data_IF_564082809693
#
_entry.id   IF_564082809693
#
_cell.length_a   1.000
_cell.length_b   1.000
_cell.length_c   1.000
_cell.angle_alpha   90.00
_cell.angle_beta   90.00
_cell.angle_gamma   90.00
#
_symmetry.space_group_name_H-M   'P 1'
#
loop_
_entity.id
_entity.type
_entity.pdbx_description
1 polymer ?
#
# COMPACT_ATOMS: atom_id res chain seq x y z
N UNK A 1 -5.45 48.84 9.70
CA UNK A 1 -5.94 49.25 8.00
C UNK A 1 -5.06 47.96 6.93
N UNK A 2 -5.58 46.94 6.90
CA UNK A 2 -5.07 45.71 5.65
C UNK A 2 -4.43 46.49 4.11
N UNK A 3 -2.95 46.55 4.21
CA UNK A 3 -2.72 46.68 2.85
C UNK A 3 -3.14 46.17 1.64
N UNK A 4 -4.49 46.31 1.10
CA UNK A 4 -5.05 45.79 -0.21
C UNK A 4 -3.84 46.15 -1.68
N UNK A 5 -2.64 44.54 -1.30
CA UNK A 5 -2.06 44.62 -2.68
C UNK A 5 -3.32 44.41 -3.74
N UNK A 6 -2.80 45.63 -4.92
CA UNK A 6 -3.73 45.74 -6.03
C UNK A 6 -3.07 45.13 -6.85
N UNK A 7 -3.63 43.64 -6.89
CA UNK A 7 -3.22 42.57 -8.11
C UNK A 7 -3.02 43.63 -9.93
N UNK A 8 -2.04 43.68 -10.61
CA UNK A 8 -1.62 43.95 -11.89
C UNK A 8 -3.31 43.94 -12.77
N UNK A 9 -3.48 44.70 -13.81
CA UNK A 9 -4.62 44.18 -14.55
C UNK A 9 -4.44 42.99 -15.30
N UNK A 10 -5.09 42.21 -15.81
CA UNK A 10 -4.87 41.25 -16.31
C UNK A 10 -4.92 41.38 -17.82
N UNK A 11 -3.82 41.98 -19.13
CA UNK A 11 -3.98 41.79 -20.53
C UNK A 11 -3.51 40.57 -21.04
N UNK A 12 -4.53 40.34 -21.87
CA UNK A 12 -4.30 39.55 -22.96
C UNK A 12 -3.36 39.91 -23.58
N UNK A 13 -2.02 39.24 -23.41
CA UNK A 13 -0.97 39.51 -24.57
C UNK A 13 -1.05 38.86 -25.67
N UNK A 14 -0.58 39.25 -27.01
CA UNK A 14 -1.08 38.41 -28.54
C UNK A 14 0.50 37.67 -29.07
N UNK A 15 1.56 38.77 -29.16
CA UNK A 15 2.38 38.31 -29.30
C UNK A 15 3.37 36.90 -28.51
N UNK A 16 3.99 36.02 -29.03
CA UNK A 16 4.61 34.87 -28.46
C UNK A 16 6.05 35.11 -27.28
N UNK A 17 6.69 36.46 -27.76
CA UNK A 17 7.63 36.47 -27.24
C UNK A 17 7.36 37.56 -26.06
N UNK A 18 6.64 38.45 -26.37
CA UNK A 18 5.84 39.08 -25.06
C UNK A 18 5.00 38.10 -23.84
N UNK A 19 4.74 37.18 -24.68
CA UNK A 19 3.87 35.90 -23.12
C UNK A 19 5.68 35.35 -22.82
N UNK A 20 6.29 34.68 -23.50
CA UNK A 20 7.49 34.36 -22.65
C UNK A 20 7.84 35.17 -21.92
N UNK A 21 8.46 36.30 -21.92
CA UNK A 21 8.66 37.01 -21.22
C UNK A 21 8.51 37.76 -19.86
N UNK A 22 6.99 37.68 -19.99
CA UNK A 22 5.82 38.36 -19.04
C UNK A 22 5.96 36.58 -17.92
N UNK A 23 5.49 35.51 -18.73
CA UNK A 23 5.74 34.21 -17.93
C UNK A 23 7.27 33.96 -17.40
N UNK A 24 8.44 34.05 -17.61
CA UNK A 24 9.76 34.25 -17.00
C UNK A 24 9.39 35.19 -15.96
N UNK A 25 9.30 36.68 -16.05
CA UNK A 25 9.23 37.75 -14.66
C UNK A 25 8.16 36.78 -13.47
N UNK A 26 6.78 36.13 -14.20
CA UNK A 26 5.96 35.83 -13.37
C UNK A 26 6.64 33.94 -12.63
N UNK A 27 7.12 33.56 -13.24
CA UNK A 27 8.19 32.24 -12.66
C UNK A 27 9.17 32.91 -11.88
N UNK A 28 9.75 33.75 -12.10
CA UNK A 28 10.86 34.12 -11.31
C UNK A 28 10.36 34.69 -9.77
N UNK A 29 9.28 35.28 -9.72
CA UNK A 29 8.53 35.70 -8.69
C UNK A 29 7.69 35.02 -8.36
N UNK A 30 7.37 33.93 -8.94
CA UNK A 30 6.75 32.65 -8.03
C UNK A 30 8.05 32.19 -7.02
N UNK A 31 8.79 31.63 -7.56
CA UNK A 31 10.28 31.17 -7.21
C UNK A 31 10.73 31.95 -6.14
N UNK A 32 10.88 33.20 -6.19
CA UNK A 32 10.88 34.40 -5.09
C UNK A 32 10.44 34.51 -3.84
N UNK A 33 9.18 34.36 -4.21
CA UNK A 33 7.76 34.14 -3.35
C UNK A 33 7.60 32.90 -2.84
N UNK A 34 7.63 31.68 -3.59
CA UNK A 34 7.21 30.87 -2.45
C UNK A 34 8.32 29.69 -2.57
N UNK A 35 9.57 29.52 -2.90
CA UNK A 35 11.10 29.02 -2.94
C UNK A 35 11.49 28.54 -4.01
N UNK A 36 12.65 27.82 -4.55
CA UNK A 36 13.08 27.36 -5.61
C UNK A 36 11.94 26.00 -6.02
N UNK A 37 11.75 25.58 -7.09
CA UNK A 37 11.10 24.04 -7.31
C UNK A 37 9.66 24.79 -7.17
N UNK A 38 9.16 25.45 -6.65
CA UNK A 38 7.54 25.75 -6.85
C UNK A 38 6.91 25.93 -7.94
N UNK A 39 7.76 26.00 -8.87
CA UNK A 39 6.85 26.17 -10.49
C UNK A 39 8.17 25.32 -11.11
N UNK A 40 7.92 24.53 -12.42
CA UNK A 40 8.71 23.80 -13.42
C UNK A 40 7.67 23.60 -14.60
N UNK A 41 8.53 23.36 -15.67
CA UNK A 41 7.70 22.58 -16.70
C UNK A 41 7.98 20.75 -16.35
N UNK A 42 6.31 20.36 -16.54
CA UNK A 42 6.52 18.62 -15.71
C UNK A 42 7.36 18.04 -16.71
N UNK A 43 7.95 18.79 -18.01
CA UNK A 43 9.32 17.97 -18.75
C UNK A 43 10.37 17.71 -18.41
N UNK A 44 10.30 18.87 -17.56
CA UNK A 44 12.50 19.27 -17.15
C UNK A 44 12.35 18.39 -16.55
N UNK A 45 14.21 18.01 -17.09
CA UNK A 45 14.91 17.03 -16.93
C UNK A 45 15.51 16.22 -15.23
N UNK A 46 14.77 17.62 -14.69
CA UNK A 46 14.87 17.03 -13.12
C UNK A 46 13.72 16.79 -12.37
N UNK A 47 12.54 16.70 -13.13
CA UNK A 47 11.35 16.04 -12.57
C UNK A 47 11.30 14.18 -12.92
N UNK A 48 11.06 13.38 -11.42
CA UNK A 48 11.43 12.15 -11.73
C UNK A 48 9.18 12.26 -12.45
N UNK A 49 9.58 11.64 -13.65
CA UNK A 49 8.28 11.13 -13.98
C UNK A 49 7.88 10.03 -14.15
N UNK A 50 8.10 9.60 -13.70
CA UNK A 50 8.29 7.97 -12.93
C UNK A 50 7.54 8.30 -11.47
N UNK A 51 6.49 7.24 -11.23
CA UNK A 51 5.73 7.41 -10.08
C UNK A 51 6.63 6.02 -9.11
N UNK A 52 7.43 6.34 -8.17
CA UNK A 52 7.89 5.16 -7.43
C UNK A 52 7.18 4.36 -7.04
N UNK A 53 6.86 2.90 -6.94
CA UNK A 53 6.19 2.16 -6.10
C UNK A 53 6.97 1.34 -5.31
N UNK A 54 6.08 0.36 -4.26
CA UNK A 54 6.81 -0.55 -3.59
C UNK A 54 5.53 -1.61 -3.37
N UNK A 55 5.80 -2.59 -4.04
CA UNK A 55 4.97 -3.90 -4.12
C UNK A 55 4.14 -3.81 -2.58
N UNK A 56 3.19 -4.68 -2.91
CA UNK A 56 2.13 -4.71 -2.03
C UNK A 56 2.34 -6.12 -1.36
N UNK A 57 3.27 -7.15 -1.67
CA UNK A 57 3.04 -8.10 -0.90
C UNK A 57 2.24 -9.24 -1.30
N UNK A 58 1.62 -8.83 -2.61
CA UNK A 58 0.82 -9.63 -3.50
C UNK A 58 0.93 -9.23 -5.37
N UNK A 59 1.44 -9.86 -5.72
CA UNK A 59 1.99 -10.06 -7.20
C UNK A 59 0.79 -9.83 -8.07
N UNK A 60 -0.30 -10.26 -7.89
CA UNK A 60 -1.84 -10.52 -8.31
C UNK A 60 -2.38 -8.76 -8.16
N UNK A 61 -2.28 -8.02 -7.18
CA UNK A 61 -2.41 -6.45 -6.53
C UNK A 61 -1.53 -5.85 -7.03
N UNK A 62 -0.05 -6.09 -7.33
CA UNK A 62 0.62 -5.33 -8.14
C UNK A 62 0.28 -4.98 -9.90
N UNK A 63 0.05 -6.51 -10.29
CA UNK A 63 -0.44 -6.44 -11.25
C UNK A 63 -1.91 -5.82 -11.65
N UNK A 64 -2.70 -5.91 -10.74
CA UNK A 64 -3.87 -4.90 -10.76
C UNK A 64 -3.97 -3.25 -10.94
N UNK A 65 -2.91 -3.25 -9.89
CA UNK A 65 -2.37 -1.53 -10.05
C UNK A 65 -1.97 -1.07 -10.80
N UNK A 66 -1.09 -2.05 -11.87
CA UNK A 66 -0.65 -1.33 -12.83
C UNK A 66 0.79 -0.82 -12.99
N UNK A 67 1.14 -0.41 -12.17
CA UNK A 67 2.32 0.24 -11.75
C UNK A 67 2.80 -0.45 -11.02
N UNK A 68 2.84 -1.89 -10.49
CA UNK A 68 3.61 -2.89 -9.88
C UNK A 68 3.75 -2.80 -8.20
N UNK A 69 2.84 -1.92 -7.73
CA UNK A 69 2.69 -1.38 -6.60
C UNK A 69 2.11 -0.24 -5.81
N UNK A 70 2.17 0.10 -3.97
CA UNK A 70 1.62 1.37 -3.93
C UNK A 70 2.62 2.33 -4.09
N UNK A 71 1.69 3.50 -4.66
CA UNK A 71 2.63 4.58 -5.06
C UNK A 71 3.44 5.24 -3.97
N UNK A 72 4.40 5.35 -3.58
CA UNK A 72 5.01 6.54 -2.75
C UNK A 72 4.36 8.16 -2.99
N UNK A 73 4.23 8.49 -1.14
CA UNK A 73 4.18 9.85 -1.67
C UNK A 73 2.50 10.09 -1.72
N UNK A 74 1.65 9.24 -1.48
CA UNK A 74 0.13 9.01 -1.39
C UNK A 74 -0.53 8.30 -0.69
N UNK A 75 -1.73 8.46 -0.24
CA UNK A 75 -3.03 8.32 0.32
C UNK A 75 -3.67 7.51 -0.24
N UNK A 76 -3.58 5.82 0.55
CA UNK A 76 -4.27 4.92 -0.10
C UNK A 76 -5.37 4.27 0.39
N UNK A 77 -6.65 3.65 0.60
CA UNK A 77 -7.94 3.32 1.48
C UNK A 77 -7.75 1.66 1.07
N UNK A 78 -7.32 0.90 1.71
CA UNK A 78 -8.11 -0.52 1.92
C UNK A 78 -9.35 -0.60 2.61
N UNK A 79 -10.56 -1.37 2.28
CA UNK A 79 -11.49 -1.12 2.62
C UNK A 79 -12.55 -2.23 2.57
N UNK A 80 -12.88 -2.88 3.28
CA UNK A 80 -14.10 -4.13 2.50
C UNK A 80 -14.59 -4.39 3.91
N UNK A 81 -15.44 -5.65 4.12
CA UNK A 81 -15.88 -6.26 5.12
C UNK A 81 -14.99 -7.00 6.41
N UNK A 82 -15.44 -6.64 7.08
CA UNK A 82 -14.74 -7.52 8.74
C UNK A 82 -14.38 -8.87 8.11
N UNK A 83 -12.80 -9.45 8.70
CA UNK A 83 -12.20 -10.74 8.11
C UNK A 83 -12.12 -10.67 6.65
N UNK A 84 -11.86 -9.56 5.99
CA UNK A 84 -11.44 -9.80 4.83
C UNK A 84 -10.06 -10.25 3.96
N UNK A 85 -9.15 -9.49 4.92
CA UNK A 85 -7.76 -9.34 5.12
C UNK A 85 -7.33 -8.13 4.28
N UNK A 86 -7.74 -7.23 4.88
CA UNK A 86 -7.42 -5.61 5.29
C UNK A 86 -6.33 -5.37 5.73
N UNK A 87 -6.15 -5.78 6.65
CA UNK A 87 -4.85 -5.48 8.34
C UNK A 87 -3.92 -6.55 7.31
N UNK A 88 -3.76 -7.59 6.77
CA UNK A 88 -3.18 -8.18 6.32
C UNK A 88 -2.56 -8.26 4.63
N UNK A 89 -3.01 -7.50 3.95
CA UNK A 89 -2.88 -6.68 3.06
C UNK A 89 -1.95 -4.99 3.46
N UNK A 90 -2.28 -4.64 4.01
CA UNK A 90 -1.45 -3.72 4.76
C UNK A 90 -0.37 -4.12 5.59
N UNK A 91 -0.25 -5.27 6.64
CA UNK A 91 1.22 -5.86 7.08
C UNK A 91 2.16 -6.60 5.73
N UNK A 92 1.33 -7.14 4.80
CA UNK A 92 2.59 -7.31 3.78
C UNK A 92 2.99 -5.84 3.22
N UNK A 93 2.47 -5.12 2.88
CA UNK A 93 3.03 -3.93 2.51
C UNK A 93 4.27 -3.33 3.65
N UNK A 94 4.02 -3.61 4.41
CA UNK A 94 4.87 -3.11 5.27
C UNK A 94 5.48 -3.94 5.55
N UNK A 95 5.48 -5.22 5.93
CA UNK A 95 7.10 -6.41 5.08
C UNK A 95 8.15 -6.14 4.41
N UNK A 96 7.04 -5.47 2.65
CA UNK A 96 7.72 -5.16 1.45
C UNK A 96 8.99 -4.17 1.67
N UNK A 97 8.10 -3.04 2.48
CA UNK A 97 8.68 -1.91 2.63
C UNK A 97 10.23 -2.22 3.67
N UNK A 98 10.00 -3.00 4.56
CA UNK A 98 11.07 -3.12 5.77
C UNK A 98 11.94 -3.72 4.75
N UNK A 99 11.81 -4.98 4.43
CA UNK A 99 12.77 -5.97 3.67
C UNK A 99 13.74 -4.97 2.79
N UNK A 100 13.03 -3.89 2.26
CA UNK A 100 14.12 -3.06 1.61
C UNK A 100 14.93 -1.98 2.05
N UNK A 101 14.41 -1.73 3.22
CA UNK A 101 15.68 -1.11 4.35
C UNK A 101 14.84 0.35 4.82
N UNK A 102 13.33 0.32 4.17
CA UNK A 102 12.67 1.20 4.72
C UNK A 102 12.25 1.14 6.22
N UNK A 103 11.34 2.65 6.41
CA UNK A 103 11.12 2.73 8.07
C UNK A 103 9.82 2.07 8.11
N UNK A 104 8.58 1.70 9.01
CA UNK A 104 7.16 1.53 9.04
C UNK A 104 6.96 1.61 10.07
N UNK A 105 5.42 2.83 10.15
CA UNK A 105 4.89 2.56 11.21
C UNK A 105 3.59 2.28 11.80
N UNK A 106 3.07 1.82 12.44
CA UNK A 106 1.59 1.41 12.45
C UNK A 106 0.50 2.30 13.53
N UNK A 107 -0.71 2.64 13.43
CA UNK A 107 -1.46 3.29 14.13
C UNK A 107 -2.51 2.66 14.42
N UNK A 108 -2.51 1.62 15.56
CA UNK A 108 -3.45 0.59 15.92
C UNK A 108 -4.70 1.18 16.55
N UNK A 109 -5.34 1.79 15.77
CA UNK A 109 -6.61 2.24 16.65
C UNK A 109 -7.56 1.59 16.84
N UNK A 110 -7.63 0.32 16.59
CA UNK A 110 -8.54 -0.84 16.46
C UNK A 110 -8.02 -1.45 17.94
N UNK A 111 -6.87 -1.69 18.21
CA UNK A 111 -6.55 -1.79 19.16
C UNK A 111 -6.12 -3.60 18.92
N UNK A 112 -6.44 -4.18 17.77
CA UNK A 112 -6.24 -5.43 17.23
C UNK A 112 -5.12 -5.91 16.64
N UNK A 113 -3.68 -5.36 16.79
CA UNK A 113 -2.79 -5.80 15.87
C UNK A 113 -1.89 -6.75 16.58
N UNK A 114 -1.75 -8.30 16.11
CA UNK A 114 -1.67 -9.36 16.74
C UNK A 114 0.45 -9.46 16.27
N UNK A 115 0.95 -9.02 17.03
CA UNK A 115 2.91 -9.09 16.71
C UNK A 115 2.92 -10.27 16.30
N UNK A 116 2.75 -11.48 16.73
CA UNK A 116 3.32 -12.88 15.96
C UNK A 116 2.66 -13.32 14.61
N UNK A 117 1.40 -12.67 14.38
CA UNK A 117 1.06 -12.88 12.90
C UNK A 117 1.64 -12.01 12.38
N UNK A 118 2.13 -10.78 12.69
CA UNK A 118 2.92 -10.24 11.99
C UNK A 118 4.35 -10.07 11.44
N UNK A 119 4.67 -11.03 12.17
CA UNK A 119 5.80 -11.60 12.22
C UNK A 119 5.88 -12.79 11.68
N UNK A 120 4.85 -13.77 11.70
CA UNK A 120 5.13 -14.37 10.49
C UNK A 120 4.33 -14.21 9.33
N UNK A 121 3.75 -12.91 8.76
CA UNK A 121 3.88 -12.20 7.78
C UNK A 121 5.58 -11.75 7.08
N UNK A 122 6.55 -11.69 8.06
CA UNK A 122 7.72 -11.09 7.66
C UNK A 122 7.95 -9.86 8.02
N UNK A 123 7.14 -9.24 8.84
CA UNK A 123 7.05 -7.57 9.37
C UNK A 123 8.45 -7.76 10.58
N UNK A 124 9.20 -6.95 10.59
CA UNK A 124 10.25 -6.50 11.53
C UNK A 124 9.18 -5.81 12.50
N UNK A 125 9.76 -6.74 13.43
CA UNK A 125 8.74 -6.37 14.78
C UNK A 125 9.57 -5.43 15.68
N UNK A 126 10.78 -5.58 15.40
CA UNK A 126 11.73 -4.98 16.34
C UNK A 126 12.27 -3.13 15.55
N UNK A 127 11.46 -3.49 14.72
CA UNK A 127 11.68 -1.99 13.77
C UNK A 127 10.39 -1.17 13.54
N UNK A 128 9.55 -1.95 13.76
CA UNK A 128 8.00 -1.42 13.64
C UNK A 128 7.71 -0.63 14.66
N UNK A 129 7.34 0.66 14.36
CA UNK A 129 7.20 2.06 15.45
C UNK A 129 5.28 1.27 15.42
N UNK A 130 5.05 1.19 16.80
CA UNK A 130 3.57 1.20 16.68
C UNK A 130 3.03 1.74 18.13
N UNK A 131 1.89 3.26 17.18
CA UNK A 131 1.18 3.82 18.60
C UNK A 131 -0.63 3.06 18.40
N UNK A 132 -1.07 3.02 20.05
CA UNK A 132 -2.01 3.03 20.00
C UNK A 132 -2.74 4.12 20.77
N UNK A 133 -3.44 4.94 20.12
CA UNK A 133 -4.08 6.14 20.25
C UNK A 133 -5.21 6.15 21.14
N UNK A 134 -5.44 7.34 22.44
CA UNK A 134 -6.67 7.29 22.74
C UNK A 134 -7.74 8.13 22.06
N UNK A 135 -7.60 9.01 20.97
CA UNK A 135 -8.73 9.19 20.52
C UNK A 135 -8.18 9.51 18.97
N UNK A 136 -9.51 9.73 17.98
CA UNK A 136 -9.07 10.33 16.48
C UNK A 136 -8.13 11.14 16.02
N UNK A 137 -8.32 12.40 16.89
CA UNK A 137 -7.17 13.74 16.86
C UNK A 137 -5.61 13.17 16.98
N UNK A 138 -5.47 12.39 18.13
CA UNK A 138 -4.27 12.06 18.48
C UNK A 138 -2.94 11.07 17.47
N UNK A 139 -4.23 10.13 17.12
CA UNK A 139 -3.98 9.21 15.90
C UNK A 139 -3.10 10.06 14.83
N UNK A 140 -4.10 11.22 14.31
CA UNK A 140 -4.12 11.97 12.78
C UNK A 140 -3.04 13.06 13.68
N UNK A 141 -2.49 13.67 14.83
CA UNK A 141 -1.59 14.27 14.77
C UNK A 141 -0.01 13.35 14.64
N UNK A 142 -0.37 12.31 15.19
CA UNK A 142 0.94 11.38 15.34
C UNK A 142 1.30 10.98 13.75
N UNK A 143 0.41 10.26 13.10
CA UNK A 143 0.56 10.13 11.74
C UNK A 143 1.23 11.26 10.99
N UNK A 144 0.72 12.94 11.34
CA UNK A 144 1.11 14.13 10.89
C UNK A 144 2.42 14.42 11.10
N UNK A 145 2.98 14.27 12.55
CA UNK A 145 4.38 14.09 13.09
C UNK A 145 5.34 13.22 12.39
N UNK A 146 4.82 12.11 12.39
CA UNK A 146 5.57 10.92 11.86
C UNK A 146 6.07 11.58 10.36
N UNK A 147 5.15 11.54 9.09
CA UNK A 147 5.33 11.86 7.96
C UNK A 147 5.97 13.22 7.87
N UNK A 148 5.76 14.30 9.19
CA UNK A 148 6.64 15.12 8.61
C UNK A 148 8.01 15.17 9.15
N UNK A 149 8.57 14.16 10.04
CA UNK A 149 10.12 13.77 10.06
C UNK A 149 10.77 14.01 8.77
N UNK A 150 10.29 13.19 7.25
CA UNK A 150 10.53 12.95 6.37
C UNK A 150 11.54 11.39 6.37
N UNK A 151 11.25 10.61 7.55
CA UNK A 151 11.75 9.42 7.93
C UNK A 151 11.02 8.25 7.34
N UNK A 152 9.62 8.43 7.18
CA UNK A 152 8.52 7.20 7.36
C UNK A 152 8.49 6.89 5.93
N UNK A 153 8.96 5.52 5.67
CA UNK A 153 8.66 5.20 4.39
C UNK A 153 7.25 4.71 3.84
N UNK A 154 6.70 4.20 4.98
CA UNK A 154 5.01 3.69 5.22
C UNK A 154 4.65 3.96 6.17
N UNK A 155 2.97 4.40 6.46
CA UNK A 155 2.72 4.69 7.62
C UNK A 155 1.12 3.80 7.32
N UNK A 156 0.87 3.40 8.65
CA UNK A 156 -0.49 2.33 8.58
C UNK A 156 -1.92 3.20 9.46
N UNK A 157 -2.77 3.07 9.16
CA UNK A 157 -4.12 3.70 10.18
C UNK A 157 -4.75 2.66 10.18
N UNK A 158 -5.15 2.17 11.06
CA UNK A 158 -6.22 0.56 11.52
C UNK A 158 -6.63 0.77 12.63
N UNK A 159 -8.24 1.53 12.52
CA UNK A 159 -8.61 1.92 11.47
C UNK A 159 -9.45 3.16 11.22
N UNK A 160 -10.05 3.85 10.09
CA UNK A 160 -10.43 4.54 10.13
C UNK A 160 -12.06 5.19 11.13
N UNK A 161 -12.34 3.98 11.30
CA UNK A 161 -13.43 3.62 12.13
C UNK A 161 -13.10 3.85 13.73
N UNK A 162 -11.98 3.52 14.12
CA UNK A 162 -12.31 4.00 15.23
C UNK A 162 -11.44 5.18 15.41
N UNK A 163 -11.20 5.87 14.66
CA UNK A 163 -11.14 7.40 14.84
C UNK A 163 -11.86 8.33 15.28
N UNK A 164 -12.52 8.12 16.62
CA UNK A 164 -13.34 8.63 17.65
C UNK A 164 -12.63 9.76 17.84
N UNK A 165 -13.38 11.08 17.74
CA UNK A 165 -12.62 12.09 18.11
C UNK A 165 -13.02 12.12 20.13
N UNK A 166 -12.48 13.30 20.64
CA UNK A 166 -12.17 13.20 21.78
C UNK A 166 -13.73 13.86 22.28
N UNK A 167 -14.20 14.49 21.78
CA UNK A 167 -15.58 14.64 22.13
C UNK A 167 -16.19 14.39 22.28
N UNK A 168 -16.23 13.12 21.55
CA UNK A 168 -17.72 11.88 21.42
C UNK A 168 -16.55 10.67 22.91
N UNK A 169 -16.07 11.06 22.51
CA UNK A 169 -15.53 9.52 23.72
C UNK A 169 -15.64 10.63 25.16
N UNK A 170 -15.31 11.92 25.23
CA UNK A 170 -15.76 12.50 26.72
C UNK A 170 -16.76 12.43 26.95
N UNK A 171 -18.30 12.73 25.96
CA UNK A 171 -19.49 12.63 25.88
C UNK A 171 -20.36 11.56 26.28
N UNK A 172 -21.99 12.15 26.77
CA UNK A 172 -22.55 10.73 27.07
C UNK A 172 -23.01 9.58 26.18
N UNK A 173 -23.70 8.58 26.32
CA UNK A 173 -23.90 7.31 25.35
C UNK A 173 -25.35 8.29 25.03
N UNK A 174 -25.31 8.88 23.75
CA UNK A 174 -26.86 9.13 23.43
C UNK A 174 -26.40 10.76 22.73
N UNK A 175 -25.52 11.24 22.69
CA UNK A 175 -25.07 12.74 22.73
C UNK A 175 -25.32 12.12 21.11
N UNK A 176 -25.65 13.93 20.42
CA UNK A 176 -25.18 14.11 19.41
C UNK A 176 -24.15 14.45 18.69
N UNK A 177 -23.19 13.48 18.19
CA UNK A 177 -22.13 14.32 17.49
C UNK A 177 -22.35 13.96 16.23
N UNK A 178 -23.21 14.57 15.21
CA UNK A 178 -23.02 14.32 13.49
C UNK A 178 -22.12 14.84 12.66
N UNK A 179 -21.77 13.96 12.44
CA UNK A 179 -20.76 14.22 11.16
C UNK A 179 -19.07 14.83 12.13
N UNK A 180 -19.07 14.48 13.32
CA UNK A 180 -17.61 15.26 13.71
C UNK A 180 -16.34 14.59 13.18
N UNK A 181 -16.28 12.91 13.30
CA UNK A 181 -15.55 12.13 12.18
C UNK A 181 -15.18 12.66 11.15
N UNK A 182 -16.21 12.72 10.38
CA UNK A 182 -16.15 13.20 9.09
C UNK A 182 -15.34 14.31 8.51
N UNK A 183 -15.74 15.53 9.56
CA UNK A 183 -14.98 17.09 9.82
C UNK A 183 -13.49 17.03 9.98
N UNK A 184 -13.13 16.35 11.14
CA UNK A 184 -11.57 15.89 11.61
C UNK A 184 -11.01 15.01 10.45
N UNK A 185 -11.38 13.93 10.12
CA UNK A 185 -10.61 13.57 8.05
C UNK A 185 -10.16 14.79 7.74
N UNK A 186 -11.57 15.26 6.90
CA UNK A 186 -11.31 16.56 5.85
C UNK A 186 -10.14 16.89 6.43
N UNK A 187 -10.05 17.75 7.89
CA UNK A 187 -9.15 18.84 8.40
C UNK A 187 -7.84 18.23 8.28
N UNK A 188 -7.47 16.95 8.75
CA UNK A 188 -6.36 16.14 8.71
C UNK A 188 -5.80 16.01 7.27
N UNK A 189 -6.91 15.23 6.25
CA UNK A 189 -6.11 15.00 4.94
C UNK A 189 -5.68 16.40 4.48
N UNK A 190 -6.61 17.20 4.56
CA UNK A 190 -5.98 18.98 3.92
C UNK A 190 -4.41 18.98 3.63
N UNK A 191 -4.20 18.54 5.30
CA UNK A 191 -2.97 18.87 6.06
C UNK A 191 -1.60 17.66 5.42
N UNK A 192 -2.31 16.58 5.69
CA UNK A 192 -1.51 15.36 5.38
C UNK A 192 -0.79 15.10 3.93
N UNK A 193 -1.79 15.49 2.85
CA UNK A 193 -1.89 15.45 1.70
C UNK A 193 -0.24 16.15 1.04
N UNK A 194 -0.28 16.97 1.61
CA UNK A 194 1.01 18.22 1.11
C UNK A 194 2.36 17.71 1.35
N UNK A 195 2.31 16.49 2.73
CA UNK A 195 3.36 16.25 3.75
C UNK A 195 3.56 15.27 3.00
N UNK A 196 2.87 14.26 3.03
CA UNK A 196 3.29 12.86 2.79
C UNK A 196 4.06 13.12 1.01
N UNK A 197 3.23 13.94 0.11
CA UNK A 197 3.42 13.63 -1.16
C UNK A 197 5.40 14.63 -1.70
N UNK A 198 5.68 15.14 -0.18
CA UNK A 198 6.87 15.89 0.24
C UNK A 198 7.87 14.37 0.36
N UNK A 199 7.56 13.81 1.26
CA UNK A 199 8.19 12.83 2.21
C UNK A 199 8.45 11.25 1.55
N UNK A 200 7.87 11.33 0.38
CA UNK A 200 7.36 10.27 -0.37
C UNK A 200 7.13 9.03 0.25
N UNK A 201 6.17 9.32 1.61
CA UNK A 201 5.62 8.34 2.48
C UNK A 201 4.15 7.76 1.94
N UNK A 202 4.26 6.44 2.30
CA UNK A 202 3.27 5.54 1.39
C UNK A 202 1.81 6.16 2.86
N UNK A 203 1.01 6.41 2.87
CA UNK A 203 0.31 6.62 4.17
C UNK A 203 -1.33 5.82 3.55
N UNK A 204 -1.79 4.36 4.39
CA UNK A 204 -2.79 3.69 3.74
C UNK A 204 -3.30 3.57 5.34
N UNK A 205 -4.92 3.95 5.19
CA UNK A 205 -5.95 4.10 5.70
C UNK A 205 -6.71 2.83 5.42
N UNK A 206 -6.71 1.73 6.67
CA UNK A 206 -7.90 1.08 6.94
C UNK A 206 -9.22 1.33 6.90
N UNK A 207 -10.13 0.45 6.16
CA UNK A 207 -11.44 1.14 6.68
C UNK A 207 -12.40 0.41 6.23
N UNK A 208 -13.57 0.36 7.45
CA UNK A 208 -14.90 -0.48 7.17
C UNK A 208 -16.33 -0.05 6.57
N UNK A 209 -17.01 -1.43 5.77
CA UNK A 209 -17.89 -0.85 5.59
C UNK A 209 -19.16 -0.87 6.48
N UNK A 210 -19.89 -0.05 5.83
CA UNK A 210 -21.54 0.54 6.58
C UNK A 210 -22.56 0.50 5.32
N UNK A 211 -23.64 0.68 5.54
CA UNK A 211 -24.64 0.53 4.81
C UNK A 211 -25.46 1.85 4.91
N UNK A 212 -25.34 2.93 4.51
CA UNK A 212 -26.69 3.54 4.14
C UNK A 212 -27.92 3.56 4.31
N UNK A 213 -28.63 3.93 5.61
CA UNK A 213 -30.01 3.21 5.77
C UNK A 213 -30.64 4.54 4.64
N UNK A 214 -31.99 3.74 4.07
CA UNK A 214 -32.73 4.45 2.95
C UNK A 214 -32.41 4.49 1.60
N UNK A 215 -31.68 3.48 1.34
CA UNK A 215 -31.33 3.84 -0.25
C UNK A 215 -31.91 2.35 -0.97
N UNK A 216 -32.57 2.60 -1.47
CA UNK A 216 -34.04 1.50 -2.14
C UNK A 216 -33.28 1.41 -3.49
N UNK A 217 -32.31 1.89 -4.15
CA UNK A 217 -31.73 1.39 -5.37
C UNK A 217 -30.25 1.81 -5.77
N UNK A 218 -29.06 0.48 -6.16
CA UNK A 218 -27.45 0.67 -6.39
C UNK A 218 -27.10 0.01 -5.06
N UNK A 219 -26.16 0.34 -4.87
CA UNK A 219 -25.12 -0.37 -3.93
C UNK A 219 -25.48 0.74 -2.47
N UNK A 220 -25.75 0.34 -1.00
CA UNK A 220 -26.15 0.80 0.14
C UNK A 220 -24.51 1.16 0.81
N UNK A 221 -23.59 0.31 0.62
CA UNK A 221 -22.54 0.31 0.95
C UNK A 221 -21.49 1.78 0.85
N UNK A 222 -20.92 1.93 1.66
CA UNK A 222 -20.15 3.23 2.42
C UNK A 222 -18.77 2.71 3.38
N UNK A 223 -17.82 3.80 3.27
CA UNK A 223 -16.98 3.52 4.06
C UNK A 223 -17.03 4.70 4.87
N UNK A 224 -16.72 4.66 6.38
CA UNK A 224 -16.62 5.84 7.50
C UNK A 224 -15.73 6.59 7.54
N UNK A 225 -15.72 7.49 8.09
CA UNK A 225 -14.69 8.96 8.07
C UNK A 225 -15.44 10.32 6.81
N UNK A 226 -16.58 9.80 6.41
CA UNK A 226 -17.17 10.84 5.61
C UNK A 226 -16.38 10.93 3.77
N UNK A 227 -16.67 11.66 3.39
CA UNK A 227 -16.58 11.65 1.81
C UNK A 227 -14.76 12.09 1.34
N UNK A 228 -14.31 12.58 2.36
CA UNK A 228 -12.79 13.19 1.87
C UNK A 228 -11.83 12.07 1.79
N UNK A 229 -11.55 11.06 2.38
CA UNK A 229 -10.63 10.04 2.49
C UNK A 229 -10.62 9.31 0.93
N UNK A 230 -12.19 9.47 0.31
CA UNK A 230 -12.37 8.46 -1.09
C UNK A 230 -11.71 9.95 -1.97
N UNK A 231 -11.79 10.92 -1.79
CA UNK A 231 -11.35 12.04 -2.99
C UNK A 231 -9.52 12.20 -3.06
N UNK A 232 -9.30 12.09 -1.86
CA UNK A 232 -7.56 12.01 -1.14
C UNK A 232 -6.92 11.22 -2.11
N UNK A 233 -7.36 9.76 -1.52
CA UNK A 233 -6.76 8.56 -1.65
C UNK A 233 -6.09 8.42 -3.24
N UNK A 234 -5.42 8.38 -3.52
CA UNK A 234 -5.21 8.27 -5.24
C UNK A 234 -5.28 6.34 -5.50
N UNK A 235 -5.21 5.66 -4.63
CA UNK A 235 -5.76 4.03 -5.02
C UNK A 235 -6.40 3.75 -3.55
N UNK A 236 -7.89 3.10 -4.12
CA UNK A 236 -8.20 2.84 -3.41
C UNK A 236 -9.06 1.02 -4.00
N UNK A 237 -8.96 0.07 -2.75
CA UNK A 237 -9.10 -0.77 -2.59
C UNK A 237 -9.82 -1.76 -2.10
N UNK A 238 -11.06 -2.26 -2.69
CA UNK A 238 -12.33 -3.29 -2.03
C UNK A 238 -11.78 -4.59 -2.06
N UNK A 239 -11.26 -5.03 -0.83
CA UNK A 239 -10.95 -6.78 -0.54
C UNK A 239 -12.22 -7.03 0.02
N UNK A 240 -12.51 -8.09 0.04
CA UNK A 240 -13.43 -9.00 0.34
C UNK A 240 -13.36 -10.79 0.53
N UNK A 241 -13.79 -11.11 1.34
CA UNK A 241 -13.28 -12.92 2.02
C UNK A 241 -14.21 -13.79 0.57
N UNK A 242 -13.44 -14.41 -0.24
CA UNK A 242 -14.32 -15.11 -1.19
C UNK A 242 -14.17 -16.31 -0.54
N UNK A 243 -14.32 -17.60 -1.12
CA UNK A 243 -13.90 -19.32 -0.86
C UNK A 243 -13.09 -19.68 0.17
N UNK A 244 -14.09 -20.50 1.62
CA UNK A 244 -12.65 -21.01 2.81
C UNK A 244 -11.90 -22.37 2.03
N UNK A 245 -10.84 -22.25 1.96
CA UNK A 245 -9.63 -23.11 1.94
C UNK A 245 -9.51 -23.97 2.87
N UNK A 246 -9.80 -25.54 2.26
CA UNK A 246 -9.79 -26.66 2.84
C UNK A 246 -8.63 -27.69 3.01
N UNK A 247 -7.85 -27.82 3.93
CA UNK A 247 -6.73 -28.65 4.03
C UNK A 247 -6.85 -30.37 4.35
N UNK A 248 -8.44 -30.52 4.58
CA UNK A 248 -8.40 -31.97 4.65
C UNK A 248 -10.23 -31.72 5.22
N UNK A 249 -10.34 -32.65 5.98
CA UNK A 249 -12.31 -32.73 6.69
C UNK A 249 -11.91 -32.26 7.93
N UNK A 250 -13.24 -31.04 8.04
CA UNK A 250 -13.20 -30.05 9.03
C UNK A 250 -11.37 -29.22 9.07
N UNK A 251 -10.50 -29.29 8.41
CA UNK A 251 -9.19 -28.39 8.75
C UNK A 251 -9.71 -27.21 7.80
N UNK A 252 -9.63 -26.17 8.01
CA UNK A 252 -9.51 -24.43 6.82
C UNK A 252 -8.27 -24.41 6.98
N UNK A 253 -7.44 -23.94 5.89
CA UNK A 253 -6.21 -23.68 5.94
C UNK A 253 -6.05 -22.37 5.73
N UNK A 254 -6.96 -21.53 5.10
CA UNK A 254 -7.26 -20.36 4.70
C UNK A 254 -8.76 -19.28 4.19
N UNK A 255 -8.11 -18.61 3.36
CA UNK A 255 -9.63 -18.05 2.34
C UNK A 255 -8.87 -17.41 1.11
N UNK A 256 -9.72 -17.99 0.08
CA UNK A 256 -9.28 -17.27 -0.96
C UNK A 256 -10.19 -15.40 -0.53
N UNK A 257 -8.80 -13.88 -0.72
CA UNK A 257 -9.56 -12.86 -1.44
C UNK A 257 -9.48 -12.60 -2.40
N UNK A 258 -11.21 -11.78 -2.81
CA UNK A 258 -11.59 -11.12 -3.65
C UNK A 258 -10.87 -9.64 -3.98
N UNK A 259 -10.08 -8.74 -4.81
CA UNK A 259 -9.49 -7.57 -4.54
C UNK A 259 -9.74 -7.03 -5.86
N UNK A 260 -10.76 -5.82 -5.55
CA UNK A 260 -11.21 -4.61 -6.76
C UNK A 260 -10.65 -3.26 -6.27
N UNK A 261 -9.91 -3.01 -7.18
CA UNK A 261 -9.36 -1.60 -7.52
C UNK A 261 -10.27 -0.70 -8.10
N UNK A 262 -11.32 -0.49 -6.88
CA UNK A 262 -12.21 0.85 -6.89
C UNK A 262 -11.88 2.14 -6.90
N UNK A 263 -10.40 2.34 -6.94
CA UNK A 263 -9.88 3.96 -7.76
C UNK A 263 -8.21 3.69 -7.99
N UNK A 264 -8.34 3.90 -9.15
CA UNK A 264 -6.65 4.32 -9.41
C UNK A 264 -6.16 5.86 -10.07
N UNK A 265 -5.58 6.65 -9.41
CA UNK A 265 -4.77 7.33 -9.99
C UNK A 265 -3.87 7.57 -10.82
N UNK A 266 -2.94 6.09 -10.69
CA UNK A 266 -1.83 5.86 -10.92
C UNK A 266 -1.55 4.87 -12.65
N UNK A 267 -3.14 4.20 -13.06
CA UNK A 267 -2.75 3.44 -13.71
C UNK A 267 -4.75 3.41 -14.08
N UNK A 268 -4.82 2.46 -14.77
CA UNK A 268 -6.86 2.15 -15.30
C UNK A 268 -6.99 1.41 -14.10
N UNK A 269 -8.48 2.20 -13.26
CA UNK A 269 -9.23 0.97 -12.05
C UNK A 269 -10.12 0.01 -12.99
N UNK A 270 -10.68 -0.51 -11.65
CA UNK A 270 -11.35 -1.32 -12.03
C UNK A 270 -10.93 -2.86 -12.08
N UNK A 271 -10.03 -3.14 -12.18
CA UNK A 271 -9.02 -4.29 -12.00
C UNK A 271 -9.49 -5.36 -11.27
N UNK A 272 -10.09 -6.50 -11.24
CA UNK A 272 -10.35 -7.58 -10.03
C UNK A 272 -9.20 -9.03 -10.14
N UNK A 273 -8.88 -8.78 -9.06
CA UNK A 273 -7.82 -10.01 -9.17
C UNK A 273 -7.87 -11.11 -7.63
N UNK A 274 -7.55 -12.69 -7.52
CA UNK A 274 -8.04 -12.86 -6.52
C UNK A 274 -6.55 -13.57 -5.80
N UNK A 275 -6.81 -13.84 -4.86
CA UNK A 275 -5.66 -14.81 -4.18
C UNK A 275 -5.74 -15.20 -2.79
N UNK A 276 -4.66 -16.17 -2.30
CA UNK A 276 -5.08 -16.74 -0.72
C UNK A 276 -3.88 -16.21 0.25
N UNK A 277 -5.14 -16.51 0.88
CA UNK A 277 -4.58 -15.84 2.54
C UNK A 277 -4.84 -17.34 2.90
N UNK A 278 -3.62 -17.76 3.14
CA UNK A 278 -2.99 -18.67 4.62
C UNK A 278 -3.43 -18.28 6.10
N UNK A 279 -4.14 -18.90 6.72
CA UNK A 279 -3.97 -18.64 8.13
C UNK A 279 -2.36 -18.65 8.80
N UNK A 280 -2.49 -18.18 9.67
CA UNK A 280 -0.85 -18.06 10.30
C UNK A 280 0.52 -16.98 9.12
N UNK A 281 0.50 -17.40 7.83
CA UNK A 281 1.16 -16.97 6.62
C UNK A 281 1.02 -15.54 6.07
N UNK A 282 -0.35 -15.37 6.20
CA UNK A 282 -0.86 -14.13 5.16
C UNK A 282 -1.02 -14.52 3.36
N UNK A 283 -0.64 -13.81 2.99
CA UNK A 283 -0.61 -13.86 1.30
C UNK A 283 0.04 -15.09 0.81
N UNK A 284 -0.45 -15.86 0.63
CA UNK A 284 0.53 -16.44 -0.48
C UNK A 284 1.11 -16.29 -1.76
N UNK A 285 2.17 -15.59 -2.40
CA UNK A 285 2.42 -15.60 -3.33
C UNK A 285 3.26 -16.49 -3.97
N UNK A 286 3.59 -17.49 -3.60
CA UNK A 286 4.00 -18.66 -4.14
C UNK A 286 2.77 -19.63 -5.10
N UNK A 287 1.86 -19.11 -4.27
CA UNK A 287 0.39 -19.58 -5.00
C UNK A 287 -0.01 -18.59 -6.22
N UNK A 288 -0.17 -17.61 -5.66
CA UNK A 288 0.01 -16.30 -6.97
C UNK A 288 1.18 -16.80 -8.35
N UNK A 289 2.51 -16.92 -7.68
CA UNK A 289 3.49 -17.07 -8.85
C UNK A 289 2.81 -18.15 -10.10
N UNK A 290 2.43 -19.45 -9.44
CA UNK A 290 2.64 -20.84 -9.39
C UNK A 290 0.59 -20.49 -10.79
N UNK A 291 -0.21 -19.86 -9.81
CA UNK A 291 -1.35 -20.05 -10.84
C UNK A 291 -1.28 -19.17 -12.19
N UNK A 292 -0.56 -18.06 -12.14
CA UNK A 292 -0.26 -16.86 -12.91
C UNK A 292 0.53 -17.62 -13.85
N UNK A 293 1.76 -18.23 -13.39
CA UNK A 293 3.19 -18.83 -14.21
C UNK A 293 1.80 -19.76 -15.05
N UNK A 294 1.11 -20.49 -14.66
CA UNK A 294 0.49 -21.43 -15.76
C UNK A 294 -0.87 -21.02 -16.52
N UNK A 295 -1.05 -19.62 -16.27
CA UNK A 295 -2.36 -19.12 -16.72
C UNK A 295 -1.39 -18.29 -18.34
N UNK A 296 0.21 -17.79 -17.98
CA UNK A 296 0.98 -17.35 -18.65
C UNK A 296 1.90 -18.56 -19.71
N UNK A 297 1.61 -19.48 -19.40
CA UNK A 297 2.36 -21.03 -19.96
C UNK A 297 4.01 -20.76 -19.38
N UNK A 298 4.73 -20.38 -18.13
CA UNK A 298 5.57 -20.59 -17.54
C UNK A 298 6.13 -21.88 -17.20
N UNK A 299 4.95 -21.87 -16.65
CA UNK A 299 4.59 -23.66 -15.56
C UNK A 299 3.72 -24.09 -16.49
N UNK A 300 4.06 -25.78 -17.23
CA UNK A 300 3.15 -26.23 -17.24
C UNK A 300 2.75 -27.20 -16.70
N UNK A 301 0.95 -27.59 -17.08
CA UNK A 301 0.34 -28.04 -16.01
C UNK A 301 -0.10 -29.59 -16.47
N UNK A 302 0.41 -30.72 -16.38
CA UNK A 302 0.32 -31.89 -17.11
C UNK A 302 -0.46 -33.02 -16.21
N UNK A 303 -1.81 -32.94 -15.81
CA UNK A 303 -2.97 -33.29 -14.96
C UNK A 303 -2.69 -32.72 -14.03
N UNK A 304 -2.22 -33.74 -12.80
CA UNK A 304 -1.86 -32.74 -11.26
C UNK A 304 -0.49 -32.70 -10.96
N UNK A 305 0.61 -32.96 -12.44
CA UNK A 305 1.80 -32.58 -12.39
C UNK A 305 2.42 -31.08 -12.87
N UNK A 306 3.04 -30.47 -12.36
CA UNK A 306 3.46 -28.90 -12.39
C UNK A 306 4.93 -29.70 -12.80
N UNK A 307 5.38 -28.60 -13.30
CA UNK A 307 6.77 -28.35 -14.33
C UNK A 307 7.49 -26.90 -14.98
N UNK A 308 8.76 -26.91 -14.80
CA UNK A 308 9.35 -25.29 -14.82
C UNK A 308 10.77 -25.86 -15.89
N UNK A 309 10.98 -25.39 -16.80
CA UNK A 309 11.52 -26.02 -18.19
C UNK A 309 11.91 -27.13 -18.41
N UNK A 310 10.73 -27.84 -18.15
CA UNK A 310 10.66 -29.23 -18.23
C UNK A 310 11.29 -30.19 -17.18
N UNK A 311 12.06 -29.46 -15.71
CA UNK A 311 12.01 -30.02 -14.66
C UNK A 311 10.58 -30.57 -13.51
N UNK A 312 9.97 -31.31 -13.18
CA UNK A 312 9.05 -31.27 -12.20
C UNK A 312 9.41 -30.67 -11.02
N UNK A 313 8.35 -29.71 -10.62
CA UNK A 313 7.89 -28.93 -9.69
C UNK A 313 7.49 -29.49 -8.34
N UNK A 314 6.50 -30.54 -8.88
CA UNK A 314 5.45 -31.21 -7.73
C UNK A 314 3.98 -31.20 -8.35
N UNK A 315 3.73 -32.35 -7.79
CA UNK A 315 2.77 -33.18 -7.88
C UNK A 315 1.54 -32.57 -6.64
N UNK A 316 0.38 -31.89 -7.73
CA UNK A 316 -0.23 -30.87 -6.86
C UNK A 316 -0.21 -30.10 -6.46
N UNK A 317 -1.05 -28.62 -5.76
CA UNK A 317 -0.96 -27.24 -6.22
C UNK A 317 -0.08 -26.71 -4.93
N UNK A 318 -0.14 -27.77 -3.81
CA UNK A 318 0.39 -27.64 -2.65
C UNK A 318 1.92 -27.84 -2.49
N UNK A 319 2.16 -29.04 -2.77
CA UNK A 319 3.76 -29.35 -3.15
C UNK A 319 4.00 -28.41 -4.06
N UNK A 320 3.77 -28.09 -5.20
CA UNK A 320 4.31 -27.18 -6.02
C UNK A 320 4.68 -25.92 -5.43
N UNK A 321 3.78 -25.30 -4.33
CA UNK A 321 3.75 -24.12 -4.06
C UNK A 321 4.69 -24.30 -2.64
N UNK A 322 5.02 -25.51 -1.87
CA UNK A 322 6.28 -25.58 -1.13
C UNK A 322 7.64 -25.80 -1.83
N UNK A 323 7.71 -26.76 -3.00
CA UNK A 323 8.52 -26.82 -3.48
C UNK A 323 9.27 -24.84 -4.15
N UNK A 324 8.36 -24.13 -4.54
CA UNK A 324 9.05 -22.85 -5.06
C UNK A 324 9.29 -21.91 -3.82
N UNK A 325 8.79 -22.12 -2.05
CA UNK A 325 8.88 -21.27 -0.89
C UNK A 325 10.35 -21.85 -0.53
N UNK A 326 10.80 -23.30 -1.22
CA UNK A 326 12.27 -23.39 -0.55
C UNK A 326 13.40 -23.45 -1.54
N UNK A 327 12.54 -22.98 -2.63
CA UNK A 327 13.81 -22.09 -3.99
C UNK A 327 13.65 -20.72 -4.58
N UNK A 328 14.14 -19.93 -3.86
CA UNK A 328 13.56 -18.53 -3.38
C UNK A 328 14.12 -17.33 -4.65
N UNK A 329 15.40 -18.38 -5.31
CA UNK A 329 16.16 -18.12 -6.79
C UNK A 329 15.00 -18.18 -7.97
N UNK A 330 14.52 -19.38 -7.81
CA UNK A 330 13.84 -19.66 -8.77
C UNK A 330 12.28 -18.99 -8.81
N UNK A 331 11.45 -18.86 -7.55
CA UNK A 331 10.73 -17.33 -7.27
C UNK A 331 10.98 -15.90 -7.73
N UNK A 332 12.25 -15.80 -7.71
CA UNK A 332 12.56 -14.69 -8.19
C UNK A 332 12.52 -14.60 -9.69
N UNK A 333 13.08 -15.60 -10.06
CA UNK A 333 13.23 -15.44 -11.73
C UNK A 333 11.76 -15.41 -12.83
N UNK A 334 10.91 -16.49 -11.99
CA UNK A 334 9.27 -16.62 -12.43
C UNK A 334 8.90 -14.84 -11.93
N UNK A 335 8.78 -14.66 -11.03
CA UNK A 335 8.55 -12.79 -10.35
C UNK A 335 8.59 -11.91 -11.69
N UNK A 336 9.93 -12.37 -11.68
CA UNK A 336 10.25 -11.44 -13.07
C UNK A 336 9.94 -11.47 -14.56
N UNK A 337 10.10 -12.92 -14.74
CA UNK A 337 9.43 -13.12 -16.02
C UNK A 337 7.87 -12.66 -16.29
N UNK A 338 7.27 -12.73 -14.91
CA UNK A 338 5.63 -12.31 -14.65
C UNK A 338 5.53 -10.80 -14.71
N UNK A 339 6.01 -10.15 -14.30
CA UNK A 339 5.94 -8.76 -13.86
C UNK A 339 6.24 -8.14 -15.50
N UNK A 340 7.64 -8.56 -16.25
CA UNK A 340 7.80 -8.23 -17.71
C UNK A 340 7.12 -8.80 -18.26
N UNK A 341 5.90 -9.47 -18.38
CA UNK A 341 4.52 -10.21 -19.28
C UNK A 341 3.32 -9.39 -19.19
N UNK A 342 3.62 -8.65 -17.79
CA UNK A 342 2.38 -7.49 -17.47
C UNK A 342 2.65 -6.14 -17.42
N UNK A 343 4.32 -5.84 -17.97
CA UNK A 343 4.50 -4.51 -18.69
C UNK A 343 4.62 -4.01 -17.39
N UNK A 344 5.09 -4.49 -16.11
CA UNK A 344 5.72 -3.64 -15.04
C UNK A 344 6.88 -3.61 -14.85
N UNK A 345 7.39 -2.83 -14.19
CA UNK A 345 8.99 -2.09 -14.24
C UNK A 345 9.89 -3.49 -13.25
N UNK A 346 11.25 -3.97 -13.76
CA UNK A 346 11.65 -4.58 -12.99
C UNK A 346 12.34 -3.94 -11.26
N UNK A 347 11.93 -4.59 -10.35
CA UNK A 347 12.59 -4.95 -8.86
C UNK A 347 13.51 -5.36 -8.82
N UNK A 348 14.04 -3.93 -8.03
CA UNK A 348 15.83 -4.26 -7.96
C UNK A 348 15.86 -5.49 -7.08
N UNK A 349 14.74 -5.46 -6.11
CA UNK A 349 15.24 -6.80 -5.30
C UNK A 349 15.00 -7.83 -5.26
N UNK A 350 14.51 -8.22 -6.81
CA UNK A 350 14.52 -9.41 -6.92
C UNK A 350 15.78 -10.15 -7.90
N UNK A 351 16.01 -8.88 -8.64
CA UNK A 351 17.67 -8.96 -9.30
C UNK A 351 19.09 -9.50 -7.85
N UNK A 352 18.81 -8.38 -7.18
CA UNK A 352 19.62 -8.81 -6.04
C UNK A 352 19.19 -9.89 -5.03
N UNK A 353 18.11 -10.80 -4.91
CA UNK A 353 18.38 -12.40 -4.26
C UNK A 353 18.65 -13.29 -5.77
N UNK A 354 18.49 -12.90 -7.33
CA UNK A 354 19.18 -13.88 -7.97
C UNK A 354 21.02 -13.64 -7.63
N UNK A 355 21.73 -12.70 -7.95
CA UNK A 355 22.50 -12.79 -7.42
C UNK A 355 23.50 -12.62 -5.73
N UNK A 356 22.71 -12.99 -5.26
CA UNK A 356 23.08 -13.53 -3.75
C UNK A 356 23.47 -15.09 -4.26
N UNK A 357 24.72 -14.83 -3.55
CA UNK A 357 25.49 -16.29 -3.49
C UNK A 357 25.01 -17.11 -2.09
N UNK A 358 24.75 -18.38 -2.67
CA UNK A 358 24.28 -19.41 -1.66
C UNK A 358 25.03 -19.07 -0.59
N UNK A 359 24.46 -18.83 1.20
CA UNK A 359 25.16 -18.75 1.94
C UNK A 359 25.09 -20.12 2.59
N UNK A 360 26.23 -21.18 3.06
CA UNK A 360 26.52 -22.13 2.95
C UNK A 360 25.80 -22.46 4.54
N UNK A 361 24.91 -23.23 5.01
CA UNK A 361 24.10 -23.50 5.73
C UNK A 361 25.27 -23.01 7.21
N UNK A 362 26.49 -23.45 7.21
CA UNK A 362 27.53 -24.21 7.87
C UNK A 362 28.25 -22.74 8.71
N UNK A 363 28.22 -21.82 7.91
CA UNK A 363 28.96 -20.45 8.17
C UNK A 363 28.23 -20.00 9.49
N UNK A 364 27.25 -19.72 9.44
CA UNK A 364 26.10 -19.60 10.89
C UNK A 364 26.71 -20.54 11.96
N UNK A 365 26.96 -21.22 12.41
CA UNK A 365 27.54 -22.24 13.41
C UNK A 365 28.99 -22.20 13.86
N UNK A 366 29.74 -21.04 12.81
CA UNK A 366 31.48 -20.40 13.65
C UNK A 366 31.04 -19.06 13.91
N UNK A 367 30.04 -18.75 13.89
CA UNK A 367 30.47 -16.66 14.05
C UNK A 367 29.91 -16.72 15.75
N UNK A 368 28.70 -17.73 16.46
CA UNK A 368 29.13 -17.91 17.64
C UNK A 368 29.70 -18.53 18.53
N UNK A 369 30.44 -19.45 17.90
CA UNK A 369 31.29 -20.23 18.72
C UNK A 369 33.10 -19.43 18.97
N UNK A 370 33.14 -17.88 18.45
CA UNK A 370 34.18 -17.44 18.61
C UNK A 370 33.95 -15.98 19.79
N UNK A 371 33.20 -15.98 20.34
CA UNK A 371 33.20 -14.78 21.41
C UNK A 371 33.03 -14.99 22.13
N UNK A 372 33.41 -16.48 23.29
CA UNK A 372 33.46 -16.83 24.48
C UNK A 372 34.99 -17.38 24.56
N UNK A 373 35.89 -16.48 24.51
CA UNK A 373 37.27 -16.92 24.28
C UNK A 373 38.43 -15.70 25.95
#
# INVERSE_FOLDING_TARGET
MANKVSKAPVVALVNHEEKLKALDAALTKIEKDCGKGSIMKLGDAGVNKDIEVVPTGSLSVDIALGAGGFPRGRIIEIYGPESSGKTTLALHAVAEVQKRGGIAAFIDAEHALDPRYAEAIGVDIDNLYVSQPDSGEQALDIAETMVRSGAMDILVVDSVAALVPKAEIDGEMGDSHVGLQARLMSMALRKLTAIIAKSNCILIFINQLREKVGVMFGNPETTTGGRALKFYSSVRIDIRKGETIKAGEGEFSGNRAKVKIAKNKIAPPFKQVEFDISFGTGISKEGEILDLGVEQKLIDKSGAWFAYQGNKIGQGRENAKEFLRKHPKLMAELEIELRKLYGLKEDPYLTAVLEAQEENPEERATDTAGQEA
#
